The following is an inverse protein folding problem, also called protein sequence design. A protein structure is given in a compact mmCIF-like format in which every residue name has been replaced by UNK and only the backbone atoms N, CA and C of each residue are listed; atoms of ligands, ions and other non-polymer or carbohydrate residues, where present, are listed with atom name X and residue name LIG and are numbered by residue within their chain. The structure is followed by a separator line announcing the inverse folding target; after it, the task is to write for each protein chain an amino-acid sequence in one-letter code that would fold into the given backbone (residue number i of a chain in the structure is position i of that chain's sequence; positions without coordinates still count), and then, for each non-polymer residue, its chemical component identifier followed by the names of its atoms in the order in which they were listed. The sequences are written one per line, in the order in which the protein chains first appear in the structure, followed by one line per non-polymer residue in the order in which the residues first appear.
data_IF_534316031816
#
_entry.id   IF_534316031816
#
_cell.length_a   1.000
_cell.length_b   1.000
_cell.length_c   1.000
_cell.angle_alpha   90.00
_cell.angle_beta   90.00
_cell.angle_gamma   90.00
#
_symmetry.space_group_name_H-M   'P 1'
#
loop_
_entity.id
_entity.type
_entity.pdbx_description
1 polymer ?
#
# COMPACT_ATOMS: atom_id res chain seq x y z
N UNK A 1 47.90 -36.38 -31.73
CA UNK A 1 47.20 -36.31 -30.17
C UNK A 1 46.75 -34.75 -30.49
N UNK A 2 47.42 -33.63 -30.85
CA UNK A 2 47.06 -32.38 -30.76
C UNK A 2 45.52 -31.96 -30.92
N UNK A 3 44.61 -32.71 -31.67
CA UNK A 3 43.20 -32.39 -32.16
C UNK A 3 42.52 -32.90 -31.69
N UNK A 4 42.80 -33.79 -30.69
CA UNK A 4 41.58 -34.46 -29.81
C UNK A 4 41.81 -33.58 -28.30
N UNK A 5 42.98 -32.82 -28.12
CA UNK A 5 42.49 -31.60 -27.27
C UNK A 5 42.08 -30.09 -27.25
N UNK A 6 41.57 -29.87 -28.84
CA UNK A 6 41.02 -28.74 -29.18
C UNK A 6 39.55 -29.12 -29.22
N UNK A 7 38.84 -30.03 -29.13
CA UNK A 7 38.01 -30.53 -28.88
C UNK A 7 37.29 -30.70 -27.62
N UNK A 8 38.05 -31.37 -26.84
CA UNK A 8 37.43 -31.29 -25.45
C UNK A 8 37.73 -29.76 -24.53
N UNK A 9 38.32 -29.10 -25.14
CA UNK A 9 38.30 -27.68 -24.12
C UNK A 9 37.13 -26.84 -24.92
N UNK A 10 37.00 -26.83 -25.97
CA UNK A 10 35.74 -26.30 -26.97
C UNK A 10 34.26 -26.75 -25.80
N UNK A 11 34.79 -28.52 -25.59
CA UNK A 11 33.25 -28.89 -25.26
C UNK A 11 33.24 -28.12 -23.27
N UNK A 12 33.94 -28.51 -23.01
CA UNK A 12 34.51 -27.31 -21.87
C UNK A 12 33.98 -26.01 -21.43
N UNK A 13 33.75 -25.53 -22.46
CA UNK A 13 33.43 -24.11 -22.73
C UNK A 13 32.35 -23.46 -23.12
N UNK A 14 31.51 -24.56 -23.76
CA UNK A 14 30.13 -24.43 -24.15
C UNK A 14 29.68 -25.18 -22.63
N UNK A 15 29.86 -25.63 -22.18
CA UNK A 15 28.94 -26.29 -20.74
C UNK A 15 29.44 -24.81 -19.49
N UNK A 16 30.28 -24.73 -19.38
CA UNK A 16 30.21 -23.26 -18.68
C UNK A 16 29.51 -21.88 -18.97
N UNK A 17 29.11 -21.75 -20.40
CA UNK A 17 28.03 -20.76 -20.62
C UNK A 17 26.87 -21.24 -20.74
N UNK A 18 26.56 -22.54 -20.45
CA UNK A 18 24.83 -23.25 -20.26
C UNK A 18 24.50 -23.05 -18.60
N UNK A 19 25.70 -22.84 -17.78
CA UNK A 19 25.33 -22.59 -16.12
C UNK A 19 24.83 -21.43 -15.79
N UNK A 20 25.10 -20.24 -16.33
CA UNK A 20 25.10 -18.57 -15.90
C UNK A 20 23.86 -18.16 -16.59
N UNK A 21 23.07 -19.19 -16.79
CA UNK A 21 21.44 -18.79 -17.01
C UNK A 21 20.16 -18.88 -16.24
N UNK A 22 20.84 -19.63 -15.20
CA UNK A 22 19.57 -20.21 -14.29
C UNK A 22 19.27 -18.62 -13.88
N UNK A 23 17.80 -17.63 -13.98
CA UNK A 23 17.69 -16.72 -13.91
C UNK A 23 17.30 -16.90 -12.63
N UNK A 24 18.40 -16.27 -11.39
CA UNK A 24 17.73 -16.70 -9.70
C UNK A 24 16.08 -15.63 -9.79
N UNK A 25 15.95 -16.51 -9.08
CA UNK A 25 14.12 -16.19 -8.36
C UNK A 25 14.73 -14.50 -7.60
N UNK A 26 13.83 -13.59 -8.09
CA UNK A 26 14.44 -12.48 -7.16
C UNK A 26 13.89 -12.60 -5.70
N UNK A 27 15.13 -12.23 -4.87
CA UNK A 27 14.79 -12.56 -3.50
C UNK A 27 13.41 -11.71 -3.17
N UNK A 28 12.79 -12.34 -2.04
CA UNK A 28 11.64 -11.53 -1.52
C UNK A 28 12.12 -10.30 -0.86
N UNK A 29 11.36 -9.23 -0.97
CA UNK A 29 11.39 -8.08 0.06
C UNK A 29 10.98 -8.08 1.34
N UNK A 30 11.31 -7.75 2.27
CA UNK A 30 10.92 -7.90 3.56
C UNK A 30 10.59 -6.26 3.96
N UNK A 31 9.05 -6.48 4.47
CA UNK A 31 8.42 -5.05 4.52
C UNK A 31 7.79 -5.24 5.75
N UNK A 32 8.35 -4.57 7.03
CA UNK A 32 7.91 -4.27 8.29
C UNK A 32 6.72 -3.17 8.52
N UNK A 33 5.66 -3.79 9.01
CA UNK A 33 4.03 -2.41 8.69
C UNK A 33 4.21 -2.28 10.34
N UNK A 34 4.25 -0.88 10.66
CA UNK A 34 4.29 -0.24 12.03
C UNK A 34 2.42 -0.25 12.31
N UNK A 35 2.19 0.16 13.43
CA UNK A 35 1.17 0.47 13.86
C UNK A 35 0.29 1.44 13.11
N UNK A 36 -0.92 1.37 12.59
CA UNK A 36 -1.27 2.35 12.10
C UNK A 36 -1.73 3.69 12.48
N UNK A 37 -1.83 4.88 12.71
CA UNK A 37 -1.82 6.18 13.01
C UNK A 37 -3.34 6.37 12.44
N UNK A 38 -4.25 7.05 13.35
CA UNK A 38 -5.75 7.43 12.93
C UNK A 38 -5.78 8.41 13.72
N UNK A 39 -5.57 9.80 12.86
CA UNK A 39 -5.52 11.23 13.14
C UNK A 39 -7.22 11.58 12.45
N UNK A 40 -7.81 10.82 11.99
CA UNK A 40 -9.47 11.75 11.79
C UNK A 40 -10.04 11.50 13.01
N UNK A 41 -11.24 12.10 13.56
CA UNK A 41 -11.72 12.22 14.40
C UNK A 41 -12.59 10.74 14.72
N UNK A 42 -13.00 9.88 13.84
CA UNK A 42 -13.73 8.49 13.57
C UNK A 42 -12.99 7.78 14.42
N UNK A 43 -13.53 6.66 15.67
CA UNK A 43 -13.20 5.58 15.74
C UNK A 43 -13.24 4.61 14.87
N UNK A 44 -12.12 4.02 14.99
CA UNK A 44 -12.12 2.96 13.79
C UNK A 44 -11.03 1.70 14.00
N UNK A 45 -11.69 0.60 14.22
CA UNK A 45 -10.46 -0.60 14.82
C UNK A 45 -8.99 -0.75 13.60
N UNK A 46 -8.29 0.26 14.20
CA UNK A 46 -6.94 0.52 13.28
C UNK A 46 -6.16 -0.86 13.07
N UNK A 47 -6.49 -1.92 13.87
CA UNK A 47 -5.82 -3.18 14.21
C UNK A 47 -6.63 -4.08 13.13
N UNK A 48 -8.03 -3.98 13.00
CA UNK A 48 -7.95 -4.51 11.38
C UNK A 48 -7.99 -3.84 10.52
N UNK A 49 -7.73 -2.99 10.64
CA UNK A 49 -7.17 -2.04 9.12
C UNK A 49 -5.49 -2.17 8.68
N UNK A 50 -4.93 -2.93 9.94
CA UNK A 50 -3.62 -3.15 9.71
C UNK A 50 -3.87 -4.87 8.58
N UNK A 51 -4.48 -5.56 9.51
CA UNK A 51 -4.45 -6.70 9.37
C UNK A 51 -5.05 -6.99 7.37
N UNK A 52 -5.89 -5.79 7.10
CA UNK A 52 -6.53 -5.68 5.40
C UNK A 52 -5.69 -5.25 4.57
N UNK A 53 -4.96 -4.41 5.33
CA UNK A 53 -3.66 -3.82 4.36
C UNK A 53 -2.23 -5.23 4.32
N UNK A 54 -2.06 -6.36 5.48
CA UNK A 54 -1.55 -7.10 4.90
C UNK A 54 -2.03 -8.12 3.64
N UNK A 55 -3.49 -8.02 3.67
CA UNK A 55 -4.44 -9.26 3.26
C UNK A 55 -4.13 -8.66 1.62
N UNK A 56 -3.85 -7.09 1.76
CA UNK A 56 -3.54 -6.63 0.07
C UNK A 56 -2.64 -6.97 -0.34
N UNK A 57 -1.11 -6.90 0.12
CA UNK A 57 -0.17 -7.72 0.14
C UNK A 57 0.14 -9.31 0.01
N UNK A 58 -0.76 -9.97 0.32
CA UNK A 58 -0.68 -11.26 -0.03
C UNK A 58 -1.54 -11.17 -1.08
N UNK A 59 -3.00 -11.01 -1.35
CA UNK A 59 -3.48 -10.32 -2.38
C UNK A 59 -2.77 -10.88 -4.00
N UNK A 60 -1.77 -9.49 -3.83
CA UNK A 60 -0.46 -8.93 -4.90
C UNK A 60 0.35 -10.26 -4.65
N UNK A 61 0.83 -11.02 -4.09
CA UNK A 61 1.92 -11.79 -3.82
C UNK A 61 1.28 -13.58 -4.61
N UNK A 62 0.07 -13.40 -5.10
CA UNK A 62 -0.65 -14.32 -5.50
C UNK A 62 -0.57 -13.90 -7.25
N UNK A 63 -0.16 -12.65 -7.46
CA UNK A 63 0.13 -12.09 -8.85
C UNK A 63 0.52 -13.18 -9.90
N UNK A 64 -0.05 -13.50 -10.95
CA UNK A 64 1.19 -14.49 -12.25
C UNK A 64 2.18 -14.26 -12.06
N UNK A 65 3.01 -12.76 -12.00
CA UNK A 65 3.67 -12.31 -12.42
C UNK A 65 4.94 -12.55 -11.57
N UNK A 66 4.61 -12.61 -10.07
CA UNK A 66 5.12 -12.80 -8.28
C UNK A 66 5.33 -14.21 -8.71
N UNK A 67 4.23 -15.14 -8.80
CA UNK A 67 3.95 -16.71 -8.90
C UNK A 67 4.98 -17.44 -9.97
N UNK A 68 5.37 -16.60 -11.10
CA UNK A 68 5.86 -17.01 -12.27
C UNK A 68 7.65 -16.92 -11.71
N UNK A 69 7.74 -15.87 -10.57
CA UNK A 69 9.22 -15.32 -10.37
C UNK A 69 9.52 -14.45 -11.54
N UNK A 70 8.60 -13.58 -11.74
CA UNK A 70 9.06 -12.35 -12.39
C UNK A 70 9.55 -11.18 -11.40
N UNK A 71 8.84 -10.81 -10.87
CA UNK A 71 8.89 -10.03 -9.48
C UNK A 71 8.66 -10.26 -8.27
N UNK A 72 9.22 -9.58 -7.55
CA UNK A 72 9.51 -10.20 -6.04
C UNK A 72 8.49 -9.79 -5.38
N UNK A 73 8.68 -11.10 -4.17
CA UNK A 73 7.49 -11.09 -3.13
C UNK A 73 7.73 -10.37 -2.23
N UNK A 74 6.74 -9.89 -1.73
CA UNK A 74 6.81 -8.63 -0.85
C UNK A 74 5.87 -9.54 0.40
N UNK A 75 6.70 -9.75 1.58
CA UNK A 75 6.72 -10.26 2.87
C UNK A 75 6.32 -9.50 3.76
N UNK A 76 5.42 -9.51 4.44
CA UNK A 76 4.92 -8.75 5.74
C UNK A 76 4.89 -9.18 7.11
N UNK A 77 5.73 -8.57 7.77
CA UNK A 77 5.90 -8.16 9.45
C UNK A 77 5.62 -7.27 10.51
N UNK A 78 4.36 -7.89 11.33
CA UNK A 78 3.78 -6.32 11.78
C UNK A 78 5.00 -6.83 13.17
N UNK A 79 5.18 -4.65 13.07
CA UNK A 79 5.62 -3.98 14.08
C UNK A 79 4.57 -4.19 14.98
N UNK A 80 4.97 -4.25 16.89
CA UNK A 80 3.75 -3.16 17.58
C UNK A 80 4.22 -1.99 17.56
N UNK A 81 5.38 -1.34 17.79
CA UNK A 81 5.50 -0.07 17.99
C UNK A 81 5.67 0.67 16.69
N UNK A 82 5.90 2.03 16.62
CA UNK A 82 5.74 3.06 15.55
C UNK A 82 7.49 3.62 15.46
N UNK A 83 8.39 2.96 15.96
CA UNK A 83 9.94 3.49 16.31
C UNK A 83 10.80 2.47 14.87
N UNK A 84 11.26 3.36 14.20
CA UNK A 84 12.35 3.11 13.44
C UNK A 84 13.44 2.13 14.39
N UNK A 85 13.29 2.26 15.31
CA UNK A 85 14.56 1.93 16.37
C UNK A 85 14.42 0.31 16.69
N UNK A 86 12.72 0.16 16.82
CA UNK A 86 12.17 -1.36 17.22
C UNK A 86 13.32 -2.26 17.11
N UNK A 87 13.88 -3.40 18.09
CA UNK A 87 14.76 -3.97 17.89
C UNK A 87 13.94 -5.44 16.96
N UNK A 88 12.16 -5.50 17.08
CA UNK A 88 11.92 -6.12 16.28
C UNK A 88 12.03 -6.10 14.71
N UNK A 89 12.33 -4.81 14.23
CA UNK A 89 12.65 -4.37 12.65
C UNK A 89 14.25 -5.19 12.62
N UNK A 90 15.15 -5.49 13.27
CA UNK A 90 16.37 -5.93 13.51
C UNK A 90 15.91 -7.54 13.39
N UNK A 91 15.14 -8.14 14.46
CA UNK A 91 15.17 -9.59 14.28
C UNK A 91 14.82 -10.10 13.24
N UNK A 92 13.60 -9.08 12.59
CA UNK A 92 12.65 -9.73 11.43
C UNK A 92 13.77 -9.64 10.21
N UNK A 93 14.58 -8.99 10.01
CA UNK A 93 15.27 -8.03 9.03
C UNK A 93 14.92 -7.65 8.13
N UNK A 94 13.77 -6.57 8.24
CA UNK A 94 12.94 -5.94 7.89
C UNK A 94 14.27 -5.25 6.77
N UNK A 95 13.36 -4.79 5.29
CA UNK A 95 14.08 -4.06 4.49
C UNK A 95 13.74 -2.76 4.45
N UNK A 96 12.50 -2.73 4.64
CA UNK A 96 11.44 -1.39 4.42
C UNK A 96 10.64 -1.67 5.79
N UNK A 97 10.58 -0.25 6.12
CA UNK A 97 9.11 0.05 7.49
C UNK A 97 8.62 0.80 6.61
N UNK A 98 6.81 0.33 6.80
CA UNK A 98 5.67 0.93 6.26
C UNK A 98 4.99 1.42 7.54
N UNK A 99 5.15 3.35 7.45
CA UNK A 99 4.12 3.94 8.68
C UNK A 99 2.80 4.16 7.64
N UNK A 100 2.14 4.11 8.06
CA UNK A 100 0.33 4.79 7.36
C UNK A 100 -0.47 5.90 8.65
N UNK A 101 -1.07 6.54 8.27
CA UNK A 101 -1.80 7.51 9.47
C UNK A 101 -3.12 8.05 8.37
N UNK A 102 -4.03 7.59 8.79
CA UNK A 102 -5.53 8.25 7.88
C UNK A 102 -5.76 9.17 9.36
N UNK A 103 -5.64 10.02 7.88
CA UNK A 103 -5.60 11.65 8.15
C UNK A 103 -6.92 12.38 8.05
N UNK A 104 -7.70 11.58 7.21
CA UNK A 104 -9.71 12.56 6.51
C UNK A 104 -10.04 11.39 6.95
N UNK A 105 -11.39 11.12 7.24
CA UNK A 105 -12.48 10.46 7.32
C UNK A 105 -13.52 11.15 6.99
N UNK A 106 -14.46 11.88 6.02
CA UNK A 106 -15.54 12.75 6.23
C UNK A 106 -16.80 11.93 5.49
N UNK A 107 -17.86 11.96 6.12
CA UNK A 107 -19.22 11.46 5.37
C UNK A 107 -19.86 12.33 4.58
N UNK A 108 -20.54 12.28 3.79
CA UNK A 108 -21.00 13.47 3.28
C UNK A 108 -22.58 13.27 3.82
N UNK A 109 -23.42 12.49 4.70
CA UNK A 109 -24.43 12.34 5.24
C UNK A 109 -24.35 13.41 6.54
N UNK A 110 -23.81 13.84 6.79
CA UNK A 110 -23.74 14.88 8.07
C UNK A 110 -24.40 16.30 8.07
N UNK A 111 -24.96 16.35 7.78
CA UNK A 111 -26.06 17.24 7.54
C UNK A 111 -26.00 17.93 8.99
N UNK A 112 -25.29 18.68 9.12
CA UNK A 112 -25.48 19.70 10.46
C UNK A 112 -26.87 19.52 10.74
N UNK A 113 -26.92 19.31 11.97
CA UNK A 113 -28.36 19.63 12.93
C UNK A 113 -28.32 20.39 13.36
N UNK A 114 -27.45 21.39 12.74
CA UNK A 114 -27.31 22.56 12.76
C UNK A 114 -28.38 23.49 12.82
N UNK A 115 -29.29 24.18 13.69
CA UNK A 115 -30.65 25.12 14.20
C UNK A 115 -31.11 25.33 13.15
N UNK A 116 -32.91 24.85 12.89
CA UNK A 116 -33.70 25.35 11.85
C UNK A 116 -33.46 26.83 11.69
N UNK A 117 -32.91 27.70 10.40
CA UNK A 117 -32.69 28.83 10.19
C UNK A 117 -34.45 28.87 9.58
N UNK A 118 -34.21 30.18 10.36
CA UNK A 118 -36.37 30.31 9.45
C UNK A 118 -36.12 30.77 8.18
N UNK A 119 -36.92 30.16 7.59
CA UNK A 119 -36.85 30.30 6.09
C UNK A 119 -37.48 31.87 5.66
N UNK A 120 -36.90 32.72 5.25
CA UNK A 120 -37.34 33.72 4.83
C UNK A 120 -37.89 32.75 3.95
N UNK A 121 -39.19 33.66 3.71
CA UNK A 121 -40.21 33.48 2.17
C UNK A 121 -39.38 34.10 1.34
N UNK A 122 -39.06 33.75 0.52
CA UNK A 122 -38.71 34.47 -1.11
C UNK A 122 -39.87 33.88 -2.10
N UNK A 123 -40.59 34.96 -2.18
CA UNK A 123 -41.59 34.84 -2.90
C UNK A 123 -41.16 35.41 -4.29
N UNK A 124 -40.87 34.23 -5.39
CA UNK A 124 -40.58 34.75 -6.24
C UNK A 124 -39.07 34.55 -7.48
N UNK A 125 -39.11 33.29 -7.67
CA UNK A 125 -38.80 33.47 -9.36
C UNK A 125 -37.91 31.72 -9.76
N UNK A 126 -38.99 31.15 -10.23
CA UNK A 126 -38.82 30.08 -11.00
C UNK A 126 -37.61 30.17 -12.16
N UNK A 127 -36.57 29.79 -12.07
CA UNK A 127 -35.43 29.32 -12.58
C UNK A 127 -34.39 28.19 -11.74
N UNK A 128 -34.74 26.64 -12.30
CA UNK A 128 -34.74 25.86 -11.35
C UNK A 128 -33.25 25.66 -12.16
N UNK A 129 -31.89 25.70 -11.28
CA UNK A 129 -30.46 25.62 -12.01
C UNK A 129 -30.60 24.17 -11.32
N UNK A 130 -29.99 23.06 -11.98
CA UNK A 130 -30.06 21.94 -11.53
C UNK A 130 -29.06 22.14 -10.49
N UNK A 131 -29.98 21.27 -9.54
CA UNK A 131 -29.17 21.51 -8.06
C UNK A 131 -27.91 20.71 -8.32
N UNK A 132 -27.00 20.86 -7.88
CA UNK A 132 -25.55 20.01 -7.41
C UNK A 132 -26.37 19.27 -6.57
N UNK A 133 -26.04 17.92 -7.32
CA UNK A 133 -26.29 16.81 -6.94
C UNK A 133 -25.38 16.27 -5.53
N UNK A 134 -25.45 16.59 -4.37
CA UNK A 134 -25.00 16.04 -3.40
C UNK A 134 -24.47 15.14 -3.12
N UNK A 135 -23.40 14.44 -3.51
CA UNK A 135 -23.15 13.12 -3.99
C UNK A 135 -22.87 13.08 -2.69
N UNK A 136 -23.61 11.59 -2.17
CA UNK A 136 -23.65 10.81 -1.07
C UNK A 136 -22.44 10.50 -0.60
N UNK A 137 -20.94 10.93 -1.08
CA UNK A 137 -20.05 9.92 -1.34
C UNK A 137 -19.02 10.25 0.01
N UNK A 138 -18.89 9.55 0.71
CA UNK A 138 -17.99 9.19 1.64
C UNK A 138 -16.49 9.30 1.47
N UNK A 139 -15.58 10.28 2.17
CA UNK A 139 -14.24 10.34 2.01
C UNK A 139 -13.18 9.78 2.26
N UNK A 140 -12.24 9.12 2.53
CA UNK A 140 -11.32 9.14 3.11
C UNK A 140 -9.49 9.20 2.39
N UNK A 141 -8.57 9.80 3.24
CA UNK A 141 -7.46 9.75 3.11
C UNK A 141 -6.24 9.34 3.86
N UNK A 142 -5.12 8.82 3.61
CA UNK A 142 -4.40 8.40 4.03
C UNK A 142 -3.02 8.57 3.77
N UNK A 143 -1.89 9.07 4.24
CA UNK A 143 -0.59 9.20 4.26
C UNK A 143 0.16 7.89 4.66
N UNK A 144 0.51 7.91 3.47
CA UNK A 144 2.30 6.65 4.11
C UNK A 144 3.53 7.00 3.92
N UNK A 145 4.34 6.44 4.69
CA UNK A 145 5.62 7.06 4.19
C UNK A 145 6.59 5.19 4.24
N UNK A 146 7.28 4.96 3.35
CA UNK A 146 8.14 3.70 3.44
C UNK A 146 9.40 4.24 3.64
N UNK A 147 10.35 3.77 4.68
CA UNK A 147 12.06 3.74 4.89
C UNK A 147 12.47 2.81 4.62
N UNK A 148 13.50 2.84 4.48
CA UNK A 148 14.45 1.76 4.44
C UNK A 148 15.33 1.32 6.24
N UNK A 149 14.95 -0.03 6.34
CA UNK A 149 15.37 0.10 7.74
C UNK A 149 17.12 0.25 7.63
N UNK A 150 17.05 1.08 8.83
CA UNK A 150 19.03 1.11 9.28
C UNK A 150 19.35 2.85 8.39
N UNK A 151 18.62 3.42 7.60
CA UNK A 151 18.84 4.60 7.12
C UNK A 151 17.85 6.12 7.84
N UNK A 152 18.83 7.20 7.90
CA UNK A 152 17.82 8.19 8.57
C UNK A 152 17.17 8.32 7.66
N UNK A 153 15.58 8.42 7.17
CA UNK A 153 14.66 9.29 6.32
C UNK A 153 13.72 8.56 5.71
N UNK A 154 12.88 9.71 4.60
CA UNK A 154 12.07 8.86 3.86
C UNK A 154 12.36 8.34 2.56
N UNK A 155 12.32 7.07 2.49
CA UNK A 155 12.36 7.13 0.75
C UNK A 155 11.52 7.25 -0.26
N UNK A 156 10.50 7.03 0.12
CA UNK A 156 9.20 7.15 -0.81
C UNK A 156 7.72 7.82 0.72
N UNK A 157 6.75 8.71 0.10
CA UNK A 157 5.64 9.24 0.76
C UNK A 157 4.57 9.15 -0.35
N UNK A 158 3.28 9.03 0.00
CA UNK A 158 2.30 9.70 -0.85
C UNK A 158 1.05 9.91 -0.12
N UNK A 159 0.39 10.60 -0.44
CA UNK A 159 -1.41 10.49 -0.05
C UNK A 159 -2.22 10.25 -0.97
N UNK A 160 -3.14 9.05 -0.43
CA UNK A 160 -3.72 8.28 -1.11
C UNK A 160 -5.22 8.78 -0.69
N UNK A 161 -5.72 8.45 -1.81
CA UNK A 161 -7.81 9.26 -1.54
C UNK A 161 -8.52 8.15 -1.95
N UNK A 162 -9.55 8.04 -0.99
CA UNK A 162 -10.93 7.05 -1.78
C UNK A 162 -12.16 7.81 -1.49
N UNK A 163 -13.08 7.29 -2.27
CA UNK A 163 -14.01 8.14 -2.37
C UNK A 163 -15.20 7.01 -2.58
N UNK A 164 -16.51 6.86 -2.01
CA UNK A 164 -17.38 5.75 -2.37
C UNK A 164 -18.77 5.87 -1.07
N UNK A 165 -19.63 5.27 -1.81
CA UNK A 165 -21.11 5.76 -0.72
C UNK A 165 -21.06 4.53 -0.01
N UNK A 166 -19.79 3.85 -0.04
CA UNK A 166 -19.71 2.87 0.96
C UNK A 166 -19.34 3.25 2.60
N UNK A 167 -19.98 2.09 3.56
CA UNK A 167 -19.30 2.58 5.09
C UNK A 167 -17.92 2.91 4.98
N UNK A 168 -18.02 3.26 6.34
CA UNK A 168 -16.27 3.43 6.91
C UNK A 168 -15.26 2.66 6.45
N UNK A 169 -15.45 1.60 6.73
CA UNK A 169 -14.68 0.17 7.20
C UNK A 169 -14.50 0.12 6.12
N UNK A 170 -15.48 -0.78 5.36
CA UNK A 170 -15.25 -0.44 3.88
C UNK A 170 -14.22 0.34 2.89
N UNK A 171 -14.81 1.65 3.30
CA UNK A 171 -13.56 2.55 2.16
C UNK A 171 -12.62 2.59 3.03
N UNK A 172 -12.17 2.39 4.23
CA UNK A 172 -10.82 1.81 4.45
C UNK A 172 -9.91 1.52 4.44
N UNK A 173 -10.62 0.31 3.79
CA UNK A 173 -10.51 -0.90 3.53
C UNK A 173 -9.67 -0.82 2.03
N UNK A 174 -10.81 -0.31 1.38
CA UNK A 174 -10.22 -0.08 0.08
C UNK A 174 -8.92 0.98 0.02
N UNK A 175 -8.97 2.07 1.07
CA UNK A 175 -8.10 2.95 0.85
C UNK A 175 -6.44 2.29 1.49
N UNK A 176 -6.49 1.20 1.95
CA UNK A 176 -5.73 0.25 2.16
C UNK A 176 -4.81 -0.52 1.35
N UNK A 177 -5.67 -1.13 0.18
CA UNK A 177 -5.75 -1.60 -0.81
C UNK A 177 -4.91 -0.46 -2.07
N UNK A 178 -5.24 0.63 -2.39
CA UNK A 178 -4.78 1.56 -2.64
C UNK A 178 -3.20 1.94 -2.09
N UNK A 179 -2.46 1.99 -0.91
CA UNK A 179 -1.75 2.06 -0.17
C UNK A 179 -0.87 0.88 -0.83
N UNK A 180 -1.16 -0.35 -0.27
CA UNK A 180 -0.39 -1.72 -0.32
C UNK A 180 0.29 -1.60 -2.19
N UNK A 181 -1.20 -1.49 -3.57
CA UNK A 181 -0.54 -1.21 -4.69
C UNK A 181 0.80 -0.05 -4.67
N UNK A 182 0.36 1.08 -3.94
CA UNK A 182 1.25 2.29 -4.27
C UNK A 182 2.84 1.66 -3.98
N UNK A 183 2.70 1.12 -2.48
CA UNK A 183 3.67 0.24 -1.92
C UNK A 183 4.11 -0.47 -2.88
N UNK A 184 3.46 -1.42 -3.31
CA UNK A 184 3.91 -2.40 -4.17
C UNK A 184 5.05 -2.07 -5.77
N UNK A 185 4.57 -1.45 -6.02
CA UNK A 185 4.97 -0.56 -7.17
C UNK A 185 5.95 -0.19 -7.34
N UNK A 186 6.31 0.63 -6.15
CA UNK A 186 7.93 1.32 -5.65
C UNK A 186 8.52 0.23 -5.14
N UNK A 187 8.12 -1.09 -4.38
CA UNK A 187 8.96 -1.79 -3.63
C UNK A 187 10.01 -2.18 -4.95
N UNK A 188 9.23 -2.57 -5.72
CA UNK A 188 9.39 -3.60 -6.90
C UNK A 188 10.09 -2.92 -8.48
N UNK A 189 10.55 -1.41 -8.26
CA UNK A 189 11.16 -0.77 -9.16
C UNK A 189 12.52 -1.18 -9.07
#
# INVERSE_FOLDING_TARGET
MQRLSALLSFFFFVFLISIASAQSKPEPIRLCISTIKNSSMNALDMAWQRNQLVKAFERMNKSKDVTKGKTARIETVLLESNTETDPAVRENNCQFILHVNLIELEHSGSTDMGTPRPRAVEIGSARGEPGADASNENRASAEYRVMRAGELGVWTSDVVHAHDSSPDEILVSHLMDQVANRVAGELRK
#
